data_IF_729385772998
#
_entry.id   IF_729385772998
#
_cell.length_a   1.000
_cell.length_b   1.000
_cell.length_c   1.000
_cell.angle_alpha   90.00
_cell.angle_beta   90.00
_cell.angle_gamma   90.00
#
_symmetry.space_group_name_H-M   'P 1'
#
loop_
_entity.id
_entity.type
_entity.pdbx_description
1 polymer ?
#
# COMPACT_ATOMS: atom_id res chain seq x y z
N UNK A 1 -4.23 21.31 4.07
CA UNK A 1 -2.97 20.97 5.17
C UNK A 1 -1.95 21.72 3.99
N UNK A 2 -0.84 22.31 4.30
CA UNK A 2 0.17 23.23 3.51
C UNK A 2 1.80 21.93 3.98
N UNK A 3 2.11 22.30 2.65
CA UNK A 3 3.57 21.75 2.68
C UNK A 3 4.17 21.90 4.11
N UNK A 4 4.50 22.75 4.90
CA UNK A 4 5.38 22.66 5.94
C UNK A 4 4.39 22.44 6.87
N UNK A 5 3.35 21.92 6.93
CA UNK A 5 2.65 21.55 7.82
C UNK A 5 3.00 20.43 7.81
N UNK A 6 2.61 19.63 6.64
CA UNK A 6 2.67 18.27 6.24
C UNK A 6 4.32 17.82 6.78
N UNK A 7 5.10 18.37 6.60
CA UNK A 7 6.61 18.34 7.04
C UNK A 7 6.95 18.29 8.68
N UNK A 8 5.97 19.53 9.00
CA UNK A 8 6.22 19.42 10.80
C UNK A 8 5.42 17.88 11.00
N UNK A 9 4.44 17.65 10.51
CA UNK A 9 3.75 16.55 11.06
C UNK A 9 4.64 15.05 10.77
N UNK A 10 5.39 14.63 9.70
CA UNK A 10 5.92 13.63 9.09
C UNK A 10 7.47 13.65 10.12
N UNK A 11 7.96 14.94 10.72
CA UNK A 11 9.38 14.84 11.99
C UNK A 11 8.77 14.07 13.12
N UNK A 12 6.82 14.13 13.40
CA UNK A 12 6.86 13.25 14.56
C UNK A 12 6.86 11.96 14.20
N UNK A 13 7.30 11.05 13.36
CA UNK A 13 7.10 9.64 13.01
C UNK A 13 8.63 9.45 13.84
N UNK A 14 8.50 8.66 14.77
CA UNK A 14 9.72 8.16 15.64
C UNK A 14 10.27 6.55 15.05
N UNK A 15 10.89 6.42 15.24
CA UNK A 15 12.08 4.99 15.14
C UNK A 15 11.25 3.96 14.94
N UNK A 16 11.14 2.67 14.56
CA UNK A 16 10.94 1.62 15.45
C UNK A 16 11.35 1.20 16.98
N UNK A 17 10.54 0.77 17.74
CA UNK A 17 10.67 0.50 19.18
C UNK A 17 11.47 -1.17 18.85
N UNK A 18 12.70 -0.71 19.15
CA UNK A 18 13.86 -1.72 19.54
C UNK A 18 14.02 -2.61 20.29
N UNK A 19 13.24 -1.79 21.59
CA UNK A 19 12.91 -2.98 22.77
C UNK A 19 12.05 -4.09 22.38
N UNK A 20 10.68 -3.67 22.25
CA UNK A 20 9.51 -4.03 21.82
C UNK A 20 9.87 -5.23 20.95
N UNK A 21 11.00 -4.78 19.76
CA UNK A 21 11.40 -5.76 18.62
C UNK A 21 11.68 -7.18 19.51
N UNK A 22 13.29 -6.62 20.46
CA UNK A 22 13.50 -7.09 21.37
C UNK A 22 12.90 -8.79 21.72
N UNK A 23 11.88 -7.85 22.50
CA UNK A 23 10.96 -8.66 23.58
C UNK A 23 10.10 -9.34 22.44
N UNK A 24 9.89 -9.33 21.43
CA UNK A 24 8.82 -10.55 20.40
C UNK A 24 9.92 -11.28 19.73
N UNK A 25 11.34 -11.09 19.65
CA UNK A 25 12.35 -11.80 19.33
C UNK A 25 12.03 -12.86 20.42
N UNK A 26 12.73 -12.60 21.70
CA UNK A 26 12.86 -13.44 22.90
C UNK A 26 11.59 -14.19 23.33
N UNK A 27 10.53 -13.69 23.20
CA UNK A 27 9.42 -14.55 23.03
C UNK A 27 9.42 -16.01 21.90
N UNK A 28 9.48 -15.36 21.12
CA UNK A 28 9.69 -16.66 19.85
C UNK A 28 10.90 -17.64 19.84
N UNK A 29 11.84 -17.00 20.34
CA UNK A 29 13.13 -18.29 21.45
C UNK A 29 12.52 -18.79 22.32
N UNK A 30 12.02 -18.12 23.09
CA UNK A 30 11.24 -19.16 24.13
C UNK A 30 10.35 -20.31 24.01
N UNK A 31 9.60 -20.18 22.55
CA UNK A 31 8.70 -21.38 22.71
C UNK A 31 9.00 -22.51 21.48
N UNK A 32 8.64 -23.42 21.75
CA UNK A 32 9.33 -25.13 21.80
C UNK A 32 9.43 -25.64 20.28
N UNK A 33 10.06 -24.63 19.49
CA UNK A 33 10.27 -24.73 18.25
C UNK A 33 12.10 -24.72 17.52
N UNK A 34 11.76 -25.04 16.43
CA UNK A 34 13.45 -24.76 15.78
C UNK A 34 13.62 -23.33 16.20
N UNK A 35 14.59 -22.68 16.18
CA UNK A 35 15.16 -21.36 15.99
C UNK A 35 14.84 -20.73 14.62
N UNK A 36 13.65 -19.63 14.70
CA UNK A 36 13.98 -18.86 13.18
C UNK A 36 13.11 -19.85 12.35
N UNK A 37 12.45 -21.10 12.61
CA UNK A 37 11.72 -22.18 11.71
C UNK A 37 10.53 -21.56 11.22
N UNK A 38 9.69 -20.09 11.69
CA UNK A 38 8.68 -19.82 10.80
C UNK A 38 9.24 -18.78 9.60
N UNK A 39 10.37 -18.33 9.99
CA UNK A 39 11.01 -17.84 9.10
C UNK A 39 10.36 -16.15 8.77
N UNK A 40 10.09 -15.68 7.74
CA UNK A 40 9.65 -14.23 7.31
C UNK A 40 8.44 -13.80 8.87
N UNK A 41 7.38 -15.29 9.02
CA UNK A 41 6.24 -14.81 10.16
C UNK A 41 7.05 -14.58 11.54
N UNK A 42 7.90 -15.19 11.92
CA UNK A 42 8.96 -14.63 12.73
C UNK A 42 9.09 -12.50 13.01
N UNK A 43 10.03 -12.75 11.93
CA UNK A 43 10.35 -11.38 11.55
C UNK A 43 9.22 -10.22 11.78
N UNK A 44 7.70 -10.75 10.98
CA UNK A 44 6.71 -10.12 10.88
C UNK A 44 6.13 -9.61 11.68
N UNK A 45 5.80 -10.28 12.89
CA UNK A 45 5.49 -9.91 14.49
C UNK A 45 6.18 -9.37 15.07
N UNK A 46 7.58 -9.26 14.75
CA UNK A 46 9.03 -8.59 15.90
C UNK A 46 8.60 -6.83 14.78
N UNK A 47 8.97 -7.08 13.81
CA UNK A 47 8.59 -5.80 12.95
C UNK A 47 7.06 -5.21 13.41
N UNK A 48 6.03 -5.49 13.61
CA UNK A 48 4.91 -4.92 13.98
C UNK A 48 4.89 -4.96 15.45
N UNK A 49 5.49 -5.67 16.67
CA UNK A 49 6.50 -5.11 17.63
C UNK A 49 6.65 -3.57 17.80
N UNK A 50 7.84 -4.03 17.15
CA UNK A 50 8.66 -2.45 16.90
C UNK A 50 7.40 -1.52 16.48
N UNK A 51 6.95 -1.56 15.40
CA UNK A 51 5.98 -0.37 15.19
C UNK A 51 5.14 -0.11 16.06
N UNK A 52 4.15 -0.88 17.18
CA UNK A 52 3.71 -0.79 18.13
C UNK A 52 4.04 -0.55 19.29
N UNK A 53 5.17 -0.51 19.69
CA UNK A 53 5.73 -0.27 21.18
C UNK A 53 5.41 -1.29 21.99
N UNK A 54 5.13 -2.89 21.40
CA UNK A 54 4.38 -4.04 21.72
C UNK A 54 5.27 -5.27 21.76
N UNK A 55 5.04 -6.69 22.52
CA UNK A 55 5.58 -7.69 22.34
C UNK A 55 4.23 -8.35 22.22
N UNK A 56 2.99 -7.58 23.32
CA UNK A 56 2.41 -8.56 22.96
C UNK A 56 1.18 -7.81 21.82
N UNK A 57 0.66 -8.69 20.78
CA UNK A 57 0.30 -8.17 19.75
C UNK A 57 -1.43 -8.43 19.53
N UNK A 58 -1.79 -7.68 19.38
CA UNK A 58 -3.46 -7.65 19.12
C UNK A 58 -3.66 -7.12 17.26
N UNK A 59 -4.07 -7.98 16.53
CA UNK A 59 -4.35 -7.49 15.28
C UNK A 59 -5.79 -8.24 14.66
N UNK A 60 -6.64 -8.25 15.60
CA UNK A 60 -7.89 -8.80 15.64
C UNK A 60 -8.85 -7.81 14.31
N UNK A 61 -8.92 -6.59 14.92
CA UNK A 61 -9.37 -5.87 14.07
C UNK A 61 -9.05 -5.38 12.62
N UNK A 62 -9.55 -5.39 12.03
CA UNK A 62 -9.23 -5.49 10.44
C UNK A 62 -9.69 -4.71 9.86
N UNK A 63 -8.82 -3.51 8.58
CA UNK A 63 -9.99 -2.97 7.49
C UNK A 63 -8.92 -2.80 6.41
N UNK A 64 -9.70 -3.03 5.06
CA UNK A 64 -8.66 -2.90 3.80
C UNK A 64 -9.50 -1.48 3.54
N UNK A 65 -8.78 -0.74 3.17
CA UNK A 65 -9.10 1.05 2.70
C UNK A 65 -9.16 0.81 1.12
N UNK A 66 -9.57 0.76 0.38
CA UNK A 66 -9.43 0.98 -1.38
C UNK A 66 -10.44 2.21 -1.94
N UNK A 67 -9.28 2.62 -2.35
CA UNK A 67 -9.26 4.10 -2.78
C UNK A 67 -9.35 4.17 -4.24
N UNK A 68 -10.39 5.03 -4.57
CA UNK A 68 -11.04 4.99 -6.22
C UNK A 68 -11.02 6.17 -6.07
N UNK A 69 -10.26 6.35 -7.62
CA UNK A 69 -9.66 7.22 -8.63
C UNK A 69 -9.73 7.52 -9.56
N UNK A 70 -10.50 8.37 -10.68
CA UNK A 70 -10.35 8.23 -11.97
C UNK A 70 -9.01 9.40 -12.42
N UNK A 71 -7.64 8.90 -13.23
CA UNK A 71 -6.70 9.14 -14.17
C UNK A 71 -6.83 9.71 -15.07
N UNK A 72 -6.72 10.94 -15.73
CA UNK A 72 -7.19 11.58 -17.05
C UNK A 72 -6.37 10.95 -18.15
N UNK A 73 -4.95 10.31 -17.84
CA UNK A 73 -4.31 9.74 -18.79
C UNK A 73 -5.33 8.36 -19.91
N UNK A 74 -6.11 8.07 -18.90
CA UNK A 74 -7.28 7.38 -19.79
C UNK A 74 -7.46 7.86 -21.28
N UNK A 75 -7.68 9.18 -21.54
CA UNK A 75 -7.47 9.47 -22.47
C UNK A 75 -6.71 9.42 -23.87
N UNK A 76 -5.29 8.97 -23.30
CA UNK A 76 -4.55 8.30 -24.07
C UNK A 76 -4.65 6.86 -24.65
N UNK A 77 -5.78 6.41 -24.21
CA UNK A 77 -6.12 4.83 -24.37
C UNK A 77 -4.99 4.21 -24.45
N UNK A 78 -4.85 4.58 -23.01
CA UNK A 78 -3.75 3.11 -22.26
C UNK A 78 -4.44 2.03 -21.00
N UNK A 79 -5.70 2.08 -21.45
CA UNK A 79 -6.58 1.05 -20.49
C UNK A 79 -7.76 0.19 -21.56
N UNK A 80 -8.08 -0.61 -21.42
CA UNK A 80 -8.82 -1.07 -22.44
C UNK A 80 -10.00 -0.81 -21.92
N UNK A 81 -10.53 -0.13 -20.69
CA UNK A 81 -11.95 -0.05 -20.75
C UNK A 81 -12.14 2.15 -20.13
N UNK A 82 -12.89 2.15 -20.14
CA UNK A 82 -12.61 3.77 -20.13
C UNK A 82 -13.23 4.37 -18.26
N UNK A 83 -13.27 5.38 -17.72
CA UNK A 83 -13.43 5.67 -16.37
C UNK A 83 -14.82 5.20 -15.88
N UNK A 84 -15.71 4.83 -16.18
CA UNK A 84 -17.03 4.29 -16.30
C UNK A 84 -16.96 3.32 -15.34
N UNK A 85 -15.92 2.51 -15.48
CA UNK A 85 -15.45 1.22 -14.34
C UNK A 85 -14.99 1.63 -12.90
N UNK A 86 -14.33 2.30 -13.01
CA UNK A 86 -13.75 3.00 -11.52
C UNK A 86 -15.04 3.38 -10.61
N UNK A 87 -16.09 3.78 -11.42
CA UNK A 87 -17.52 3.85 -10.10
C UNK A 87 -18.37 2.96 -10.35
N UNK A 88 -18.47 1.78 -11.31
CA UNK A 88 -19.17 0.69 -11.47
C UNK A 88 -18.28 -0.12 -10.13
N UNK A 89 -17.21 -0.21 -10.42
CA UNK A 89 -16.84 -1.22 -8.90
C UNK A 89 -16.67 -0.44 -7.96
N UNK A 90 -16.53 0.75 -7.66
CA UNK A 90 -17.08 1.53 -6.51
C UNK A 90 -18.26 1.09 -5.88
N UNK A 91 -19.23 1.05 -6.92
CA UNK A 91 -20.85 0.65 -5.95
C UNK A 91 -20.97 -0.37 -5.72
N UNK A 92 -20.13 -1.78 -6.41
CA UNK A 92 -19.97 -3.29 -6.40
C UNK A 92 -19.22 -3.45 -4.88
N UNK A 93 -18.24 -2.57 -4.43
CA UNK A 93 -17.31 -2.62 -3.40
C UNK A 93 -18.59 -2.05 -2.37
N UNK A 94 -19.21 -1.04 -2.40
CA UNK A 94 -20.19 -0.45 -1.40
C UNK A 94 -21.11 -1.51 -0.94
N UNK A 95 -21.69 -2.21 -2.32
CA UNK A 95 -22.37 -3.29 -2.59
C UNK A 95 -22.15 -5.08 -1.62
N UNK A 96 -20.97 -4.72 -1.06
CA UNK A 96 -20.48 -6.44 -0.91
C UNK A 96 -19.95 -7.62 -1.82
N UNK A 97 -19.86 -6.61 -3.30
CA UNK A 97 -19.99 -7.62 -4.19
C UNK A 97 -18.83 -8.52 -5.05
N UNK A 98 -17.45 -7.10 -4.78
CA UNK A 98 -16.13 -7.58 -5.23
C UNK A 98 -15.57 -8.86 -4.74
N UNK A 99 -14.24 -9.13 -6.01
CA UNK A 99 -13.32 -10.22 -5.13
C UNK A 99 -12.94 -9.90 -3.71
N UNK A 100 -12.45 -8.51 -3.43
CA UNK A 100 -12.15 -8.50 -2.55
C UNK A 100 -12.75 -8.65 -1.21
N UNK A 101 -14.41 -8.18 -1.69
CA UNK A 101 -15.03 -8.52 -0.52
C UNK A 101 -15.49 -9.81 -0.18
N UNK A 102 -15.22 -10.91 -1.12
CA UNK A 102 -15.70 -12.04 -0.87
C UNK A 102 -14.69 -12.59 0.13
N UNK A 103 -13.14 -12.50 -0.19
CA UNK A 103 -11.95 -12.75 0.20
C UNK A 103 -11.97 -12.15 1.69
N UNK A 104 -12.49 -10.61 1.99
CA UNK A 104 -12.29 -9.93 3.23
C UNK A 104 -13.09 -10.57 4.32
N UNK A 105 -14.41 -11.60 3.61
CA UNK A 105 -15.04 -12.70 4.76
C UNK A 105 -14.28 -13.51 5.58
N UNK A 106 -13.33 -13.99 4.63
CA UNK A 106 -12.96 -15.16 4.91
C UNK A 106 -11.30 -15.19 6.03
N UNK A 107 -11.05 -13.66 5.83
CA UNK A 107 -9.82 -12.82 6.13
C UNK A 107 -10.28 -12.54 7.60
N UNK A 108 -11.44 -11.88 7.62
CA UNK A 108 -12.44 -11.16 8.68
C UNK A 108 -11.87 -9.50 8.72
N UNK A 109 -11.91 -9.37 7.44
CA UNK A 109 -11.72 -7.90 7.25
C UNK A 109 -12.54 -7.29 6.82
N UNK A 110 -12.59 -5.79 7.63
CA UNK A 110 -13.45 -5.04 6.62
C UNK A 110 -13.44 -3.82 5.91
N UNK A 111 -13.87 -4.66 4.41
CA UNK A 111 -13.81 -3.38 3.52
C UNK A 111 -14.50 -2.34 3.34
N UNK A 112 -13.30 -1.04 3.47
CA UNK A 112 -13.80 0.30 3.24
C UNK A 112 -13.31 0.91 1.79
N UNK A 113 -14.66 1.45 1.26
CA UNK A 113 -14.65 1.38 -0.01
C UNK A 113 -14.47 3.33 0.32
N UNK A 114 -13.26 4.01 -0.54
CA UNK A 114 -13.39 5.65 -0.68
C UNK A 114 -12.91 5.82 -2.00
N UNK A 115 -13.84 7.01 -1.96
CA UNK A 115 -13.81 8.36 -3.21
C UNK A 115 -12.86 9.05 -3.22
N UNK A 116 -11.63 9.00 -3.52
CA UNK A 116 -10.25 10.01 -3.92
C UNK A 116 -10.60 11.37 -4.84
N UNK A 117 -11.63 10.62 -5.75
CA UNK A 117 -11.61 11.47 -6.98
C UNK A 117 -12.31 10.71 -8.21
N UNK A 118 -13.48 10.29 -8.29
CA UNK A 118 -14.06 9.43 -8.86
C UNK A 118 -14.74 10.65 -10.06
N UNK A 119 -15.33 11.12 -11.13
CA UNK A 119 -16.40 11.21 -11.75
C UNK A 119 -17.94 11.24 -11.35
N UNK A 120 -18.44 12.29 -11.67
CA UNK A 120 -20.25 11.92 -11.26
C UNK A 120 -20.35 12.27 -10.01
N UNK A 121 -21.67 12.11 -9.34
CA UNK A 121 -22.00 11.99 -7.81
C UNK A 121 -21.62 11.22 -6.86
N UNK A 122 -21.53 11.18 -5.63
CA UNK A 122 -20.99 10.35 -4.53
C UNK A 122 -21.89 9.26 -4.66
N UNK A 123 -21.13 8.60 -4.42
CA UNK A 123 -21.65 6.41 -4.16
C UNK A 123 -22.02 6.77 -2.99
N UNK A 124 -23.32 6.49 -2.48
CA UNK A 124 -23.65 5.93 -1.32
C UNK A 124 -22.89 4.48 -1.17
N UNK A 125 -22.89 4.27 0.47
CA UNK A 125 -21.83 3.53 0.91
C UNK A 125 -20.14 3.69 0.52
N UNK A 126 -20.09 4.30 -0.07
CA UNK A 126 -18.43 4.89 -0.06
C UNK A 126 -17.98 5.98 0.35
N UNK A 127 -16.97 6.29 1.09
CA UNK A 127 -16.66 7.12 2.20
C UNK A 127 -16.26 8.48 1.26
N UNK A 128 -16.73 9.69 1.39
CA UNK A 128 -16.44 10.66 0.37
C UNK A 128 -14.80 11.19 1.40
N UNK A 129 -14.56 11.43 0.20
CA UNK A 129 -12.44 12.31 0.27
C UNK A 129 -12.16 12.56 -1.00
N UNK A 130 -13.09 13.31 -1.48
CA UNK A 130 -12.86 13.41 -2.82
C UNK A 130 -12.07 15.20 -3.09
N UNK A 131 -10.70 14.68 -3.97
CA UNK A 131 -10.01 16.33 -3.87
C UNK A 131 -10.66 16.76 -5.39
N UNK A 132 -10.81 16.20 -6.46
CA UNK A 132 -10.90 17.09 -7.40
C UNK A 132 -12.08 15.49 -7.88
N UNK A 133 -12.74 15.94 -9.09
CA UNK A 133 -13.36 14.91 -10.28
C UNK A 133 -12.41 14.20 -11.32
N UNK A 134 -11.36 13.36 -10.22
CA UNK A 134 -10.09 12.96 -11.44
C UNK A 134 -9.21 13.76 -11.44
N UNK A 135 -8.38 13.45 -11.82
CA UNK A 135 -6.63 13.62 -12.50
C UNK A 135 -6.59 14.33 -13.90
N UNK A 136 -5.83 15.57 -14.20
CA UNK A 136 -5.63 16.09 -15.44
C UNK A 136 -4.94 14.76 -16.08
N UNK A 137 -4.89 14.92 -17.75
CA UNK A 137 -4.07 13.86 -18.85
C UNK A 137 -2.75 14.72 -18.42
N UNK A 138 -1.68 14.22 -17.69
CA UNK A 138 -0.45 14.14 -17.34
C UNK A 138 0.68 14.42 -18.89
N UNK A 139 0.10 14.20 -19.94
CA UNK A 139 0.42 14.42 -21.40
C UNK A 139 0.49 15.48 -21.68
N UNK A 140 -0.22 16.45 -21.05
CA UNK A 140 -0.67 17.73 -21.49
C UNK A 140 0.19 19.10 -20.28
N UNK A 141 0.35 18.27 -18.90
CA UNK A 141 0.77 19.34 -17.85
C UNK A 141 0.44 18.34 -16.60
N UNK A 142 0.81 18.85 -15.80
CA UNK A 142 0.56 18.47 -14.34
C UNK A 142 -0.89 17.50 -14.17
N UNK A 143 -0.88 15.94 -13.44
CA UNK A 143 -2.29 15.37 -13.29
C UNK A 143 -2.78 15.91 -11.91
N UNK A 144 -2.30 16.69 -11.33
CA UNK A 144 -2.64 17.77 -9.83
C UNK A 144 -1.72 18.54 -9.71
N UNK A 145 -2.78 20.11 -8.72
CA UNK A 145 -1.72 20.87 -8.62
C UNK A 145 -0.73 19.97 -7.36
N UNK A 146 0.28 21.19 -6.67
CA UNK A 146 0.89 20.57 -5.71
C UNK A 146 -0.14 20.33 -4.30
N UNK A 147 -0.83 21.66 -4.17
CA UNK A 147 -1.85 21.61 -3.10
C UNK A 147 -2.87 20.15 -3.30
N UNK A 148 -3.26 20.03 -4.35
CA UNK A 148 -4.05 18.71 -4.89
C UNK A 148 -3.38 17.83 -3.84
N UNK A 149 -1.94 17.12 -4.74
CA UNK A 149 -1.64 16.05 -4.12
C UNK A 149 -1.44 15.71 -2.53
N UNK A 150 -1.29 17.60 -1.93
CA UNK A 150 -0.65 17.44 -0.39
C UNK A 150 -2.40 17.22 0.14
N UNK A 151 -3.28 17.88 -0.13
CA UNK A 151 -4.95 17.36 0.56
C UNK A 151 -5.26 15.65 0.44
N UNK A 152 -4.89 15.23 -0.79
CA UNK A 152 -4.93 13.83 -1.15
C UNK A 152 -4.14 12.61 -0.11
N UNK A 153 -2.59 13.44 0.29
CA UNK A 153 -2.09 12.36 1.04
C UNK A 153 -2.76 12.75 2.69
N UNK A 154 -3.24 14.46 2.99
CA UNK A 154 -3.86 14.33 4.36
C UNK A 154 -4.85 13.51 4.34
N UNK A 155 -5.83 13.25 3.20
CA UNK A 155 -6.76 12.44 3.39
C UNK A 155 -6.96 11.10 3.88
N UNK A 156 -5.52 10.55 3.36
CA UNK A 156 -4.68 9.10 3.17
C UNK A 156 -4.60 9.37 5.02
N UNK A 157 -3.83 9.72 5.59
CA UNK A 157 -3.61 10.16 6.68
C UNK A 157 -4.52 10.29 7.73
N UNK A 158 -5.62 10.96 7.23
CA UNK A 158 -7.14 10.98 8.25
C UNK A 158 -7.93 9.79 8.29
N UNK A 159 -8.01 9.17 6.83
CA UNK A 159 -8.51 8.04 6.98
C UNK A 159 -8.26 6.54 8.04
N UNK A 160 -6.72 6.78 8.00
CA UNK A 160 -5.83 5.84 8.76
C UNK A 160 -6.16 6.26 10.28
N UNK A 161 -6.15 7.67 10.94
CA UNK A 161 -7.00 8.35 12.32
C UNK A 161 -8.19 7.53 12.15
N UNK A 162 -8.77 7.52 11.52
CA UNK A 162 -10.76 7.67 11.69
C UNK A 162 -10.99 5.77 12.03
N UNK A 163 -9.76 5.00 11.05
CA UNK A 163 -9.67 3.02 11.59
C UNK A 163 -9.28 3.16 12.79
N UNK A 164 -8.02 3.84 13.20
CA UNK A 164 -7.78 3.74 14.78
C UNK A 164 -8.89 4.25 15.67
N UNK A 165 -9.36 5.01 15.36
CA UNK A 165 -10.50 5.76 16.61
C UNK A 165 -11.37 4.51 16.50
N UNK A 166 -11.62 3.60 15.38
CA UNK A 166 -13.19 2.59 15.29
C UNK A 166 -12.17 1.42 16.33
N UNK A 167 -11.00 1.38 16.60
CA UNK A 167 -10.08 0.59 16.91
C UNK A 167 -9.68 -0.52 15.98
N UNK A 168 -9.38 -0.08 14.97
CA UNK A 168 -8.50 -1.09 13.89
C UNK A 168 -6.72 -1.05 13.95
N UNK A 169 -6.85 -2.16 14.13
CA UNK A 169 -5.13 -2.58 14.35
C UNK A 169 -4.12 -2.98 13.11
N UNK A 170 -4.99 -3.36 12.04
CA UNK A 170 -4.22 -3.54 11.03
C UNK A 170 -5.24 -3.00 9.59
N UNK A 171 -3.98 -2.75 8.99
CA UNK A 171 -4.84 -2.29 7.62
C UNK A 171 -3.70 -2.86 6.59
N UNK A 172 -5.04 -2.97 5.47
CA UNK A 172 -4.55 -3.40 4.39
C UNK A 172 -4.66 -1.99 3.50
N UNK A 173 -4.22 -1.94 2.14
CA UNK A 173 -4.38 -0.97 1.26
C UNK A 173 -5.18 -1.93 0.03
N UNK A 174 -5.46 -1.27 -0.74
CA UNK A 174 -6.67 -1.29 -1.91
C UNK A 174 -6.97 -0.01 -2.81
N UNK A 175 -6.83 -0.16 -4.70
CA UNK A 175 -6.98 0.69 -5.32
C UNK A 175 -8.27 0.43 -5.89
N UNK A 176 -8.88 1.12 -6.78
CA UNK A 176 -9.27 1.20 -7.54
C UNK A 176 -9.46 2.50 -9.08
N UNK A 177 -8.97 2.27 -9.81
CA UNK A 177 -8.63 3.93 -10.79
C UNK A 177 -8.08 3.31 -12.01
N UNK A 178 -9.25 3.16 -13.07
CA UNK A 178 -8.64 3.15 -14.55
C UNK A 178 -7.71 3.66 -14.79
N UNK A 179 -6.47 3.44 -15.64
CA UNK A 179 -5.36 4.13 -15.63
C UNK A 179 -4.45 3.87 -14.47
N UNK A 180 -4.55 3.89 -13.33
CA UNK A 180 -3.15 3.98 -12.10
C UNK A 180 -2.28 3.08 -12.49
N UNK A 181 -2.38 2.25 -13.49
CA UNK A 181 -0.96 1.14 -13.52
C UNK A 181 -0.26 2.26 -14.22
N UNK A 182 -0.66 2.92 -15.04
CA UNK A 182 -0.21 3.76 -16.36
C UNK A 182 0.57 5.13 -15.36
N UNK A 183 -0.11 6.28 -14.23
CA UNK A 183 0.69 6.70 -13.16
C UNK A 183 1.65 6.09 -12.70
N UNK A 184 1.44 4.92 -11.94
CA UNK A 184 2.27 4.12 -10.98
C UNK A 184 3.56 3.75 -11.92
N UNK A 185 3.37 3.45 -13.03
CA UNK A 185 4.85 3.30 -14.08
C UNK A 185 5.63 4.45 -13.95
N UNK A 186 5.00 6.09 -14.28
CA UNK A 186 5.99 7.12 -14.73
C UNK A 186 5.86 7.35 -12.56
N UNK A 187 5.56 7.74 -12.17
CA UNK A 187 5.76 7.53 -11.09
C UNK A 187 7.39 6.64 -11.01
N UNK A 188 7.06 5.77 -10.51
CA UNK A 188 8.03 4.30 -10.25
C UNK A 188 9.13 4.61 -11.29
N UNK A 189 9.54 4.74 -12.65
CA UNK A 189 10.33 4.96 -13.66
C UNK A 189 11.19 6.38 -13.08
N UNK A 190 10.19 7.27 -12.80
CA UNK A 190 10.86 8.54 -12.19
C UNK A 190 11.84 8.32 -11.03
N UNK A 191 11.08 7.87 -10.13
CA UNK A 191 11.41 8.02 -8.57
C UNK A 191 12.83 6.98 -8.74
N UNK A 192 13.07 5.48 -9.44
CA UNK A 192 13.56 4.92 -9.51
C UNK A 192 14.86 5.01 -10.33
N UNK A 193 14.73 5.72 -11.40
CA UNK A 193 15.34 5.80 -12.52
C UNK A 193 16.13 5.14 -13.11
N UNK A 194 14.25 4.07 -13.68
CA UNK A 194 14.42 3.09 -14.72
C UNK A 194 13.95 3.15 -15.72
N UNK A 195 14.55 2.78 -16.71
CA UNK A 195 13.73 2.76 -18.30
C UNK A 195 12.49 2.45 -17.84
N UNK A 196 11.43 3.29 -18.92
CA UNK A 196 10.04 3.05 -18.47
C UNK A 196 9.16 2.26 -19.13
N UNK A 197 10.16 1.53 -20.22
CA UNK A 197 9.61 -0.04 -21.09
C UNK A 197 9.95 -1.26 -19.93
N UNK A 198 10.98 -0.96 -18.48
CA UNK A 198 11.20 -2.13 -17.41
C UNK A 198 9.95 -1.64 -16.41
N UNK A 199 9.48 -0.58 -16.14
CA UNK A 199 8.70 -0.19 -15.29
C UNK A 199 7.20 -0.14 -16.24
N UNK A 200 6.61 -0.36 -17.21
CA UNK A 200 5.51 -0.56 -17.53
C UNK A 200 4.66 -2.18 -17.72
N UNK A 201 3.53 -2.49 -17.08
CA UNK A 201 3.41 -3.79 -17.95
C UNK A 201 1.96 -3.61 -18.49
N UNK A 202 1.38 -4.46 -18.34
CA UNK A 202 0.17 -4.67 -19.40
C UNK A 202 -0.91 -4.21 -18.17
N UNK A 203 -0.88 -3.79 -17.25
CA UNK A 203 -1.96 -3.38 -16.96
C UNK A 203 -3.34 -4.78 -16.77
N UNK A 204 -4.26 -4.27 -16.67
CA UNK A 204 -5.69 -5.42 -17.39
C UNK A 204 -5.54 -6.41 -18.60
N UNK A 205 -4.25 -6.08 -19.18
CA UNK A 205 -4.06 -7.31 -20.12
C UNK A 205 -4.53 -6.66 -21.46
N UNK A 206 -3.77 -5.36 -21.48
CA UNK A 206 -3.58 -4.43 -22.84
C UNK A 206 -2.85 -5.28 -23.94
N UNK A 207 -3.06 -5.20 -25.16
CA UNK A 207 -2.80 -5.48 -26.37
C UNK A 207 -1.31 -5.27 -26.51
N UNK A 208 -0.03 -5.06 -27.78
CA UNK A 208 1.03 -4.72 -27.94
C UNK A 208 1.14 -3.61 -28.30
N UNK A 209 0.11 -3.48 -28.87
CA UNK A 209 -0.34 -1.54 -29.48
C UNK A 209 -0.60 -1.10 -28.23
N UNK A 210 -1.69 -1.42 -27.54
CA UNK A 210 -1.95 -0.84 -26.27
C UNK A 210 -0.77 -0.40 -25.16
N UNK A 211 0.15 -1.53 -24.72
CA UNK A 211 1.46 -1.17 -24.23
C UNK A 211 2.22 -0.02 -24.98
N UNK A 212 2.51 0.08 -26.13
CA UNK A 212 2.81 0.94 -26.48
C UNK A 212 2.73 2.60 -26.70
N UNK A 213 0.71 2.34 -26.96
CA UNK A 213 0.63 3.80 -26.42
C UNK A 213 0.75 4.26 -25.26
N UNK A 214 0.65 2.99 -24.19
CA UNK A 214 1.14 3.55 -22.71
C UNK A 214 2.34 3.78 -22.13
N UNK A 215 3.50 3.24 -23.18
CA UNK A 215 4.70 3.26 -22.68
C UNK A 215 5.37 5.04 -23.03
N UNK A 216 4.53 5.09 -24.69
CA UNK A 216 4.78 6.45 -25.20
C UNK A 216 3.66 7.75 -24.64
N UNK A 217 2.55 7.60 -23.63
CA UNK A 217 2.04 8.41 -23.03
C UNK A 217 3.02 8.67 -21.61
N UNK A 218 3.63 7.89 -20.99
CA UNK A 218 4.23 7.92 -20.22
C UNK A 218 5.86 8.91 -20.33
N UNK A 219 6.18 8.44 -21.37
CA UNK A 219 7.31 9.72 -21.96
C UNK A 219 6.97 10.61 -22.40
N UNK A 220 5.73 10.83 -23.17
CA UNK A 220 5.74 12.24 -23.15
C UNK A 220 4.99 13.09 -22.05
N UNK A 221 4.65 12.24 -20.89
CA UNK A 221 4.13 12.59 -19.33
C UNK A 221 5.58 13.59 -18.55
N UNK A 222 6.56 12.46 -18.74
CA UNK A 222 7.98 13.12 -18.04
C UNK A 222 8.49 14.16 -18.80
N UNK A 223 8.19 14.14 -19.94
CA UNK A 223 9.13 15.58 -20.98
C UNK A 223 8.39 16.50 -20.64
N UNK A 224 7.36 16.64 -20.96
CA UNK A 224 6.17 18.08 -21.09
C UNK A 224 6.12 18.39 -19.12
N UNK A 225 6.67 17.37 -18.06
CA UNK A 225 6.13 17.65 -16.90
C UNK A 225 7.43 18.14 -16.42
N UNK A 226 8.61 17.61 -16.88
CA UNK A 226 9.89 17.68 -16.46
C UNK A 226 10.21 17.13 -14.48
N UNK A 227 9.46 15.95 -13.90
CA UNK A 227 9.33 16.13 -12.33
C UNK A 227 10.76 16.14 -11.94
N UNK A 228 11.05 16.63 -10.52
CA UNK A 228 12.22 16.13 -10.31
C UNK A 228 12.59 15.07 -9.39
N UNK A 229 13.49 14.07 -9.82
CA UNK A 229 13.07 12.47 -9.02
C UNK A 229 13.58 12.79 -8.07
N UNK A 230 14.49 14.00 -7.20
CA UNK A 230 14.19 13.79 -5.50
C UNK A 230 13.55 14.57 -4.74
N UNK A 231 12.56 14.68 -5.70
CA UNK A 231 11.04 15.06 -4.49
C UNK A 231 10.05 14.36 -5.23
N UNK A 232 9.68 13.63 -4.14
CA UNK A 232 8.50 12.09 -4.22
C UNK A 232 6.91 13.03 -4.44
N UNK A 233 7.08 14.40 -3.93
CA UNK A 233 5.88 15.29 -3.69
C UNK A 233 5.56 15.77 -5.48
N UNK A 234 6.64 16.30 -5.73
CA UNK A 234 6.55 16.87 -7.50
C UNK A 234 6.50 15.87 -8.07
N UNK A 235 6.71 14.44 -7.91
CA UNK A 235 6.89 13.50 -8.86
C UNK A 235 5.04 12.68 -8.82
N UNK A 236 4.52 13.13 -7.42
CA UNK A 236 3.26 12.48 -7.45
C UNK A 236 2.45 13.50 -8.00
N UNK A 237 2.36 15.11 -7.58
CA UNK A 237 1.70 16.07 -8.27
C UNK A 237 1.41 15.85 -10.15
N UNK A 238 2.85 15.51 -10.95
CA UNK A 238 2.93 15.61 -11.83
C UNK A 238 2.22 14.74 -12.68
N UNK A 239 2.71 13.33 -12.45
CA UNK A 239 2.50 11.83 -12.74
C UNK A 239 1.52 11.16 -12.12
N UNK A 240 1.15 11.57 -11.27
CA UNK A 240 0.26 10.33 -9.83
C UNK A 240 -0.80 10.55 -10.14
N UNK A 241 -2.03 10.14 -9.09
CA UNK A 241 -3.43 9.95 -9.25
C UNK A 241 -3.72 10.31 -7.93
N UNK A 242 -5.06 10.82 -7.68
CA UNK A 242 -5.98 11.22 -6.30
C UNK A 242 -5.82 9.14 -5.21
N UNK A 243 -5.72 8.32 -6.01
CA UNK A 243 -5.77 7.04 -5.23
C UNK A 243 -4.55 6.82 -4.87
N UNK A 244 -3.39 7.41 -5.55
CA UNK A 244 -1.87 6.78 -5.20
C UNK A 244 -1.23 7.90 -3.97
N UNK A 245 -1.30 9.01 -4.42
CA UNK A 245 -1.36 10.36 -3.40
C UNK A 245 -1.77 10.21 -2.15
N UNK A 246 -3.28 9.58 -1.87
CA UNK A 246 -3.91 9.02 -1.09
C UNK A 246 -3.60 7.25 -0.13
N UNK A 247 -3.30 6.79 -1.23
CA UNK A 247 -2.24 5.24 -0.38
C UNK A 247 -1.18 5.67 0.12
N UNK A 248 -0.35 6.47 -0.24
CA UNK A 248 0.98 7.76 0.29
C UNK A 248 0.58 7.95 1.74
N UNK A 249 -0.08 8.59 2.07
CA UNK A 249 -0.78 9.11 3.17
C UNK A 249 -0.94 8.25 4.43
N UNK A 250 -2.10 6.67 3.51
CA UNK A 250 -2.16 5.72 4.45
C UNK A 250 -0.67 5.30 5.02
N UNK A 251 0.35 4.64 4.13
CA UNK A 251 1.50 4.33 4.70
C UNK A 251 2.07 5.22 5.66
N UNK A 252 2.22 6.48 5.54
CA UNK A 252 2.53 7.64 6.47
C UNK A 252 1.57 7.62 7.77
N UNK A 253 0.40 7.47 7.84
CA UNK A 253 -0.70 7.72 8.97
C UNK A 253 -0.26 6.42 9.47
N UNK A 254 -0.13 5.30 8.78
CA UNK A 254 0.67 4.19 9.43
C UNK A 254 1.14 3.97 10.51
N UNK A 255 2.42 4.65 10.16
CA UNK A 255 3.86 4.95 10.61
C UNK A 255 3.56 6.16 11.84
N UNK A 256 2.51 7.61 11.60
CA UNK A 256 2.34 8.45 12.77
C UNK A 256 1.67 7.47 13.89
N UNK A 257 0.79 6.84 13.13
CA UNK A 257 -0.57 6.36 14.48
C UNK A 257 0.01 4.80 15.01
N UNK A 258 1.04 3.85 14.29
CA UNK A 258 1.43 2.71 14.87
C UNK A 258 0.77 1.51 14.64
N UNK A 259 0.25 1.57 13.66
CA UNK A 259 -0.70 0.79 12.74
C UNK A 259 0.00 0.34 11.43
N UNK A 260 0.25 -1.06 11.46
CA UNK A 260 0.75 -2.33 10.81
C UNK A 260 -0.39 -1.59 9.17
N UNK A 261 0.29 -1.49 8.38
CA UNK A 261 -0.51 -1.43 7.02
C UNK A 261 0.48 -2.36 5.35
N UNK A 262 -0.58 -3.40 5.28
CA UNK A 262 -0.25 -4.43 4.51
C UNK A 262 -0.39 -3.74 3.30
N UNK A 263 1.01 -4.14 2.51
CA UNK A 263 0.87 -3.29 1.36
C UNK A 263 0.73 -4.50 0.06
N UNK A 264 -0.62 -3.93 -0.73
CA UNK A 264 -1.59 -4.67 -1.81
C UNK A 264 -0.64 -5.01 -2.96
N UNK A 265 -0.40 -4.58 -4.04
CA UNK A 265 0.42 -4.94 -5.33
C UNK A 265 0.95 -3.64 -5.53
N UNK A 266 1.33 -3.64 -7.01
CA UNK A 266 2.53 -3.06 -7.52
C UNK A 266 2.33 -1.19 -7.20
N UNK A 267 0.90 -1.19 -7.41
CA UNK A 267 0.13 0.65 -7.59
C UNK A 267 0.33 0.85 -5.69
N UNK A 268 0.40 0.29 -4.31
CA UNK A 268 0.07 0.23 -3.41
C UNK A 268 1.95 0.42 -3.15
N UNK A 269 2.95 -0.67 -3.78
CA UNK A 269 4.35 -0.45 -3.78
C UNK A 269 5.11 1.11 -4.26
N UNK A 270 4.64 1.03 -5.10
CA UNK A 270 4.46 2.84 -5.52
C UNK A 270 4.34 3.53 -4.72
N UNK A 271 3.25 3.69 -4.43
CA UNK A 271 2.62 4.62 -3.28
C UNK A 271 3.43 4.37 -1.77
N UNK A 272 4.00 3.39 -1.40
CA UNK A 272 4.53 2.89 0.12
C UNK A 272 6.12 3.86 -0.40
N UNK A 273 6.06 3.24 -1.84
CA UNK A 273 7.81 4.05 -2.23
C UNK A 273 8.00 5.61 -2.03
N UNK A 274 6.79 6.70 -2.50
CA UNK A 274 6.56 7.59 -2.53
C UNK A 274 6.63 8.10 -1.00
N UNK A 275 5.59 7.47 -0.05
CA UNK A 275 5.98 7.44 1.33
C UNK A 275 7.40 7.24 1.87
N UNK A 276 7.81 6.46 2.19
CA UNK A 276 9.15 5.84 2.66
C UNK A 276 10.14 7.25 1.84
N UNK A 277 10.29 7.68 0.60
CA UNK A 277 11.28 8.44 0.06
C UNK A 277 10.63 10.20 0.49
N UNK A 278 9.28 10.38 1.24
CA UNK A 278 8.77 11.56 1.71
C UNK A 278 9.41 11.42 3.29
N UNK A 279 9.12 10.43 4.05
CA UNK A 279 9.52 10.27 5.37
C UNK A 279 10.40 8.74 5.43
N UNK A 280 11.67 8.65 5.45
CA UNK A 280 12.09 7.43 6.20
C UNK A 280 11.47 6.56 6.78
N UNK A 281 11.33 6.86 8.00
CA UNK A 281 11.11 6.53 9.10
C UNK A 281 9.11 6.00 8.72
N UNK A 282 8.72 6.12 7.41
CA UNK A 282 7.17 5.70 7.60
C UNK A 282 7.64 4.15 7.29
N UNK A 283 8.88 3.77 6.59
CA UNK A 283 9.13 2.21 6.76
C UNK A 283 8.57 1.52 7.10
N UNK A 284 8.77 1.49 8.70
CA UNK A 284 8.39 0.90 9.80
C UNK A 284 6.51 0.28 10.06
N UNK A 285 5.94 1.17 8.73
CA UNK A 285 4.50 0.82 8.56
C UNK A 285 4.18 0.01 7.68
N UNK A 286 5.27 -0.43 6.57
CA UNK A 286 4.96 -1.32 4.88
C UNK A 286 5.10 -2.73 5.18
N UNK A 287 4.27 -3.15 5.37
CA UNK A 287 4.40 -4.67 4.92
C UNK A 287 3.81 -5.13 4.01
N UNK A 288 4.94 -6.41 3.16
CA UNK A 288 4.85 -6.48 1.85
C UNK A 288 3.78 -7.44 2.13
N UNK A 289 2.84 -7.69 1.04
CA UNK A 289 1.95 -8.94 1.36
C UNK A 289 2.37 -9.62 0.22
N UNK A 290 2.44 -9.34 -1.07
CA UNK A 290 3.30 -10.47 -2.25
C UNK A 290 3.62 -9.56 -3.24
N UNK A 291 4.65 -10.35 -4.25
CA UNK A 291 5.05 -9.53 -5.60
C UNK A 291 4.11 -9.53 -6.25
N UNK A 292 3.66 -8.81 -7.09
CA UNK A 292 2.77 -8.61 -7.89
C UNK A 292 3.49 -9.48 -9.63
N UNK A 293 2.54 -9.56 -10.83
CA UNK A 293 3.33 -9.76 -11.55
C UNK A 293 3.46 -8.92 -12.79
N UNK A 294 3.46 -7.78 -12.03
CA UNK A 294 3.69 -6.35 -13.04
C UNK A 294 5.39 -6.20 -12.95
N UNK A 295 6.03 -6.27 -14.15
CA UNK A 295 6.90 -5.92 -14.43
C UNK A 295 7.88 -5.76 -13.51
N UNK A 296 7.39 -4.07 -12.86
CA UNK A 296 8.25 -3.38 -11.98
C UNK A 296 8.15 -3.54 -10.20
N UNK A 297 7.36 -4.68 -9.70
CA UNK A 297 6.72 -4.71 -8.63
C UNK A 297 8.60 -5.36 -7.88
N UNK A 298 8.88 -6.31 -8.66
CA UNK A 298 10.63 -6.81 -7.92
C UNK A 298 10.88 -4.93 -7.36
N UNK A 299 11.42 -4.82 -8.69
CA UNK A 299 12.10 -3.42 -8.45
C UNK A 299 11.47 -2.55 -7.33
N UNK A 300 9.97 -2.24 -6.88
CA UNK A 300 9.66 -1.72 -5.97
C UNK A 300 10.24 -2.15 -4.81
N UNK A 301 9.93 -3.49 -4.30
CA UNK A 301 10.10 -4.38 -3.34
C UNK A 301 11.45 -3.65 -2.75
N UNK A 302 12.23 -4.06 -3.67
CA UNK A 302 14.15 -4.30 -3.90
C UNK A 302 14.36 -2.81 -3.19
N UNK A 303 13.66 -1.74 -3.76
CA UNK A 303 14.03 -0.16 -3.27
C UNK A 303 13.26 0.20 -1.83
N UNK A 304 12.29 -0.65 -1.80
CA UNK A 304 11.21 -0.51 -0.27
C UNK A 304 12.39 -1.39 1.18
N UNK A 305 13.40 -2.40 0.10
CA UNK A 305 13.96 -3.33 1.17
C UNK A 305 12.89 -3.98 2.15
N UNK A 306 12.14 -4.47 1.11
CA UNK A 306 10.75 -5.54 1.46
C UNK A 306 10.58 -6.64 1.04
N UNK A 307 10.56 -7.90 1.77
CA UNK A 307 10.23 -9.06 0.95
C UNK A 307 8.78 -9.44 1.31
N UNK A 308 8.26 -10.26 0.11
CA UNK A 308 6.62 -10.60 0.24
C UNK A 308 6.65 -11.53 0.95
N UNK A 309 5.40 -11.73 1.44
CA UNK A 309 4.97 -13.06 2.15
C UNK A 309 4.97 -14.06 1.08
N UNK A 310 4.01 -13.66 -0.29
CA UNK A 310 3.72 -14.27 -1.25
C UNK A 310 4.10 -13.72 -2.75
N UNK A 311 4.04 -15.37 -3.58
CA UNK A 311 4.46 -15.01 -4.60
C UNK A 311 3.45 -16.18 -5.67
N UNK A 312 2.60 -15.91 -6.03
CA UNK A 312 1.36 -16.45 -6.29
C UNK A 312 0.48 -16.24 -7.82
N UNK A 313 1.85 -15.08 -8.11
CA UNK A 313 1.55 -14.06 -9.19
C UNK A 313 0.10 -13.64 -9.46
N UNK A 314 -0.07 -13.29 -8.21
CA UNK A 314 -1.51 -12.04 -8.46
C UNK A 314 -1.19 -11.16 -8.85
N UNK A 315 -2.29 -10.58 -9.69
CA UNK A 315 -2.51 -9.02 -10.32
C UNK A 315 -3.88 -8.09 -10.27
N UNK A 316 -4.73 -8.77 -9.33
CA UNK A 316 -6.26 -8.15 -9.39
C UNK A 316 -6.26 -6.89 -9.01
N UNK A 317 -5.73 -6.17 -8.24
CA UNK A 317 -5.58 -5.01 -7.46
C UNK A 317 -6.97 -5.18 -6.46
N UNK A 318 -7.96 -3.90 -5.85
CA UNK A 318 -8.58 -4.08 -4.76
C UNK A 318 -8.29 -4.35 -3.47
N UNK A 319 -6.69 -4.66 -3.25
CA UNK A 319 -6.89 -5.30 -1.72
C UNK A 319 -6.58 -6.47 -1.68
N UNK A 320 -6.64 -7.39 -3.05
CA UNK A 320 -6.72 -8.83 -3.16
C UNK A 320 -5.80 -9.27 -2.35
N UNK A 321 -4.49 -9.15 -2.51
CA UNK A 321 -3.46 -9.80 -2.15
C UNK A 321 -3.07 -9.67 -0.58
N UNK A 322 -3.26 -8.36 -0.09
CA UNK A 322 -2.87 -7.86 1.18
C UNK A 322 -4.04 -8.71 1.77
N UNK A 323 -5.39 -8.75 1.60
CA UNK A 323 -6.43 -9.87 2.26
C UNK A 323 -5.97 -11.10 2.19
N UNK A 324 -5.27 -11.71 1.26
CA UNK A 324 -4.88 -12.96 1.35
C UNK A 324 -3.89 -12.88 2.16
N UNK A 325 -2.52 -12.11 2.65
CA UNK A 325 -2.19 -12.77 3.36
C UNK A 325 -2.51 -12.82 4.97
N UNK A 326 -3.46 -11.91 5.44
CA UNK A 326 -3.94 -11.87 6.67
C UNK A 326 -4.17 -13.60 6.96
N UNK A 327 -4.78 -14.28 6.57
CA UNK A 327 -4.59 -15.52 7.45
C UNK A 327 -3.10 -16.24 7.40
N UNK A 328 -2.29 -15.76 7.03
CA UNK A 328 -0.78 -15.92 7.44
C UNK A 328 -0.55 -15.33 8.62
N UNK A 329 -0.47 -14.15 9.02
CA UNK A 329 -0.77 -13.45 10.14
C UNK A 329 -1.63 -13.86 11.43
N UNK A 330 -2.66 -14.57 11.24
CA UNK A 330 -3.44 -15.44 11.84
C UNK A 330 -2.36 -16.54 12.48
N UNK A 331 -2.00 -16.99 11.18
CA UNK A 331 -1.49 -18.40 12.32
C UNK A 331 -0.23 -18.29 12.39
N UNK A 332 0.43 -16.93 12.22
CA UNK A 332 2.13 -16.46 12.87
C UNK A 332 1.35 -16.09 14.38
N UNK A 333 0.33 -15.73 14.79
CA UNK A 333 -0.12 -15.19 15.96
C UNK A 333 -0.84 -16.36 17.03
N UNK A 334 -1.27 -17.23 16.20
CA UNK A 334 -1.18 -18.17 16.97
C UNK A 334 -0.44 -19.10 17.85
N UNK A 335 0.47 -19.51 16.83
CA UNK A 335 1.77 -19.92 17.16
C UNK A 335 2.30 -19.27 18.37
N UNK A 336 2.92 -18.20 17.98
CA UNK A 336 3.53 -16.71 19.02
C UNK A 336 2.63 -17.35 20.17
N UNK A 337 1.30 -16.75 20.47
CA UNK A 337 0.01 -17.01 21.94
C UNK A 337 0.17 -18.38 22.42
N UNK A 338 0.19 -19.12 22.01
CA UNK A 338 -0.03 -20.65 22.15
C UNK A 338 0.76 -21.69 22.46
N UNK A 339 1.73 -21.26 21.34
CA UNK A 339 2.05 -22.91 21.37
C UNK A 339 3.31 -22.84 22.90
N UNK A 340 3.38 -23.93 23.69
CA UNK A 340 4.15 -23.90 24.73
C UNK A 340 5.78 -23.55 24.64
N UNK A 341 6.00 -23.35 25.80
CA UNK A 341 7.47 -22.87 25.70
C UNK A 341 8.32 -24.33 26.36
N UNK A 342 9.71 -23.86 25.87
CA UNK A 342 10.89 -25.24 26.40
C UNK A 342 10.86 -25.74 27.70
N UNK A 343 10.35 -24.23 28.36
CA UNK A 343 10.41 -24.51 30.09
C UNK A 343 8.98 -25.54 30.20
N UNK A 344 7.66 -24.84 29.84
CA UNK A 344 6.20 -25.54 30.05
C UNK A 344 6.58 -27.39 29.57
N UNK A 345 7.29 -27.42 28.29
CA UNK A 345 7.56 -28.97 28.28
C UNK A 345 8.61 -29.40 28.55
N UNK A 346 9.48 -29.31 29.07
CA UNK A 346 10.77 -29.64 30.20
C UNK A 346 11.83 -29.71 29.00
N UNK A 347 12.12 -29.00 28.19
CA UNK A 347 12.70 -29.20 27.17
C UNK A 347 13.91 -27.91 26.99
N UNK A 348 15.25 -28.63 27.24
CA UNK A 348 16.40 -28.07 26.85
C UNK A 348 15.99 -27.24 25.80
N UNK A 349 16.69 -25.65 25.76
CA UNK A 349 16.05 -24.92 25.19
C UNK A 349 17.49 -24.85 24.11
N UNK A 350 17.11 -24.60 22.45
CA UNK A 350 18.22 -24.37 21.57
C UNK A 350 19.07 -23.47 21.89
N UNK A 351 20.67 -23.55 21.96
CA UNK A 351 21.27 -22.70 21.23
C UNK A 351 21.91 -22.24 19.99
N UNK A 352 22.10 -20.91 19.40
CA UNK A 352 22.29 -20.96 18.00
C UNK A 352 23.54 -21.94 17.65
N UNK A 353 23.63 -22.32 16.16
CA UNK A 353 24.73 -22.82 16.34
C UNK A 353 24.98 -22.28 15.44
N UNK A 354 26.55 -21.64 15.40
CA UNK A 354 27.61 -20.40 14.52
C UNK A 354 27.94 -21.36 13.21
#
# INVERSE_FOLDING_TARGET
>A
MTEPELNQLLSTITPPDEAARAAAHAHWASLAKPLGGLGALETLLEEAAALTGTAQLDLSRRAVLVLCADNGVVAQGVSQTDQSVTRAVAENLAARRTSVCQMAKTARCEVVPVDMGMAGDSVPGVVNCRIAAGTQDFTQGPAMTHAEAIDAIAAGIALVRAQKAQGVQLLATGEMGIGNTTTSSAVAAVLLGQPIETMTGRGAGLSDEGLARKTDAIRRGIAVNTPDAADPLDVLAKLGGFDLAGLCGVFLGGALEGIPVLMDGFISGVAALCAVQLCPAAAKAVFASHCSSEPAARLVLEALGKAPLLTAGLHLGEGTCAVASIPLWDMALAVYDHCYSFAEGGITPYTPQC
#
